data_IF_201316188580
#
_entry.id   IF_201316188580
#
_cell.length_a   1.000
_cell.length_b   1.000
_cell.length_c   1.000
_cell.angle_alpha   90.00
_cell.angle_beta   90.00
_cell.angle_gamma   90.00
#
_symmetry.space_group_name_H-M   'P 1'
#
loop_
_entity.id
_entity.type
_entity.pdbx_description
1 polymer ?
#
# COMPACT_ATOMS: atom_id res chain seq x y z
N UNK A 1 34.26 -0.55 18.63
CA UNK A 1 33.74 -0.99 17.30
C UNK A 1 33.10 0.09 16.32
N UNK A 2 33.79 0.28 15.28
CA UNK A 2 33.38 1.48 14.17
C UNK A 2 31.60 1.50 14.48
N UNK A 3 31.41 3.08 13.95
CA UNK A 3 30.10 2.73 13.98
C UNK A 3 29.74 2.93 12.76
N UNK A 4 29.20 1.58 11.85
CA UNK A 4 29.11 1.85 10.38
C UNK A 4 28.22 3.11 10.08
N UNK A 5 28.91 3.91 8.98
CA UNK A 5 27.66 5.15 8.75
C UNK A 5 27.53 4.57 7.36
N UNK A 6 25.30 4.72 7.75
CA UNK A 6 24.58 4.66 6.73
C UNK A 6 24.27 5.76 6.38
N UNK A 7 23.16 5.51 4.49
CA UNK A 7 24.11 4.60 3.76
C UNK A 7 25.20 4.96 3.44
N UNK A 8 25.52 3.31 2.91
CA UNK A 8 27.15 3.35 2.36
C UNK A 8 26.82 3.14 0.70
N UNK A 9 27.76 3.13 -0.14
CA UNK A 9 27.41 3.19 -1.08
C UNK A 9 26.63 2.38 -2.06
N UNK A 10 26.74 1.12 -2.09
CA UNK A 10 26.09 0.21 -2.24
C UNK A 10 24.22 0.48 -1.87
N UNK A 11 24.16 0.92 -0.55
CA UNK A 11 22.58 1.54 0.22
C UNK A 11 22.10 2.58 -0.88
N UNK A 12 22.97 3.82 -1.26
CA UNK A 12 23.04 4.96 -1.92
C UNK A 12 22.41 4.33 -3.25
N UNK A 13 23.72 3.44 -4.03
CA UNK A 13 22.99 3.25 -5.35
C UNK A 13 21.15 2.31 -5.39
N UNK A 14 21.34 1.66 -4.61
CA UNK A 14 19.54 0.79 -3.99
C UNK A 14 18.62 1.84 -4.09
N UNK A 15 19.01 2.65 -2.79
CA UNK A 15 18.12 3.80 -2.72
C UNK A 15 17.78 4.63 -3.82
N UNK A 16 18.79 5.03 -4.61
CA UNK A 16 18.87 6.08 -5.95
C UNK A 16 17.91 5.69 -6.16
N UNK A 17 18.20 4.38 -7.23
CA UNK A 17 17.25 3.09 -8.35
C UNK A 17 15.57 2.99 -7.61
N UNK A 18 15.70 2.84 -6.07
CA UNK A 18 14.41 2.37 -6.15
C UNK A 18 13.57 3.85 -5.67
N UNK A 19 13.77 4.81 -5.13
CA UNK A 19 13.39 6.14 -4.98
C UNK A 19 12.65 6.48 -6.19
N UNK A 20 13.86 6.69 -7.52
CA UNK A 20 13.52 7.39 -8.48
C UNK A 20 12.35 6.50 -9.70
N UNK A 21 12.25 4.92 -9.66
CA UNK A 21 11.50 3.90 -10.02
C UNK A 21 9.86 3.98 -9.85
N UNK A 22 9.95 4.39 -7.74
CA UNK A 22 8.90 4.76 -7.25
C UNK A 22 8.26 6.06 -7.41
N UNK A 23 9.35 7.18 -7.38
CA UNK A 23 8.56 7.94 -7.99
C UNK A 23 7.95 8.31 -9.86
N UNK A 24 8.27 7.90 -10.38
CA UNK A 24 8.15 7.62 -11.79
C UNK A 24 7.11 7.14 -11.81
N UNK A 25 6.63 6.08 -11.49
CA UNK A 25 5.52 5.12 -11.15
C UNK A 25 4.00 5.86 -10.47
N UNK A 26 4.70 6.50 -9.16
CA UNK A 26 3.83 7.43 -8.63
C UNK A 26 3.10 8.33 -9.41
N UNK A 27 4.34 9.57 -9.83
CA UNK A 27 3.99 10.47 -10.82
C UNK A 27 2.57 9.89 -12.14
N UNK A 28 2.86 8.92 -12.43
CA UNK A 28 2.31 8.52 -13.37
C UNK A 28 0.99 8.26 -13.35
N UNK A 29 0.66 7.30 -11.90
CA UNK A 29 -0.41 6.91 -11.58
C UNK A 29 -1.38 7.84 -10.36
N UNK A 30 -0.64 9.16 -10.73
CA UNK A 30 -1.66 10.21 -9.40
C UNK A 30 -2.40 10.89 -10.85
N UNK A 31 -1.59 11.01 -12.06
CA UNK A 31 -2.37 11.75 -13.20
C UNK A 31 -3.75 11.12 -13.59
N UNK A 32 -4.78 11.78 -13.69
CA UNK A 32 -5.90 11.65 -13.94
C UNK A 32 -6.27 10.79 -15.52
N UNK A 33 -5.09 11.59 -16.47
CA UNK A 33 -4.55 10.96 -17.26
C UNK A 33 -4.57 8.81 -17.78
N UNK A 34 -3.84 8.63 -16.20
CA UNK A 34 -3.81 7.65 -16.23
C UNK A 34 -4.96 6.31 -15.72
N UNK A 35 -5.87 6.71 -15.51
CA UNK A 35 -7.45 5.96 -15.60
C UNK A 35 -8.02 6.18 -16.90
N UNK A 36 -7.42 6.81 -17.79
CA UNK A 36 -7.98 6.28 -19.45
C UNK A 36 -7.33 5.25 -19.86
N UNK A 37 -5.70 4.57 -19.34
CA UNK A 37 -5.05 3.50 -19.61
C UNK A 37 -6.16 1.92 -19.60
N UNK A 38 -5.64 1.38 -20.74
CA UNK A 38 -6.35 -0.14 -20.17
C UNK A 38 -5.73 -0.64 -18.77
N UNK A 39 -7.49 -1.69 -18.61
CA UNK A 39 -7.11 -1.87 -17.35
C UNK A 39 -6.17 -2.59 -17.11
N UNK A 40 -5.06 -3.69 -17.60
CA UNK A 40 -4.01 -4.20 -17.83
C UNK A 40 -3.04 -3.74 -17.47
N UNK A 41 -3.08 -2.72 -18.34
CA UNK A 41 -1.85 -1.75 -18.07
C UNK A 41 -1.83 -1.00 -16.79
N UNK A 42 -3.06 -0.52 -16.35
CA UNK A 42 -3.17 0.07 -15.34
C UNK A 42 -2.96 -0.99 -13.99
N UNK A 43 -3.15 -2.78 -13.71
CA UNK A 43 -2.97 -3.47 -12.76
C UNK A 43 -1.40 -3.95 -12.86
N UNK A 44 -0.88 -3.81 -13.51
CA UNK A 44 0.58 -3.90 -14.12
C UNK A 44 1.13 -2.85 -13.59
N UNK A 45 1.17 -1.29 -13.75
CA UNK A 45 1.47 -0.55 -12.90
C UNK A 45 1.19 -0.93 -11.61
N UNK A 46 0.39 -0.93 -11.20
CA UNK A 46 -0.27 -1.29 -9.50
C UNK A 46 0.56 -2.18 -8.73
N UNK A 47 0.85 -3.07 -9.44
CA UNK A 47 1.78 -4.25 -9.21
C UNK A 47 3.37 -3.87 -9.09
N UNK A 48 3.49 -3.26 -9.73
CA UNK A 48 4.74 -3.09 -10.24
C UNK A 48 5.21 -2.06 -8.87
N UNK A 49 4.49 -0.51 -8.52
CA UNK A 49 4.80 0.06 -7.16
C UNK A 49 4.55 -0.66 -6.11
N UNK A 50 3.51 -1.46 -6.24
CA UNK A 50 3.48 -2.25 -4.75
C UNK A 50 5.05 -3.04 -4.23
N UNK A 51 5.43 -4.01 -5.81
CA UNK A 51 6.81 -4.41 -5.56
C UNK A 51 8.07 -3.64 -5.33
N UNK A 52 8.24 -2.33 -5.76
CA UNK A 52 9.46 -1.40 -5.55
C UNK A 52 9.16 -0.77 -4.13
N UNK A 53 7.96 -0.12 -4.01
CA UNK A 53 7.90 0.25 -2.10
C UNK A 53 8.45 -1.20 -1.18
N UNK A 54 7.47 -2.17 -1.54
CA UNK A 54 8.17 -3.20 -0.83
C UNK A 54 9.47 -3.63 -1.05
N UNK A 55 10.33 -3.39 -1.77
CA UNK A 55 12.18 -3.37 -2.13
C UNK A 55 12.64 -2.50 -1.22
N UNK A 56 11.79 -0.81 -1.23
CA UNK A 56 12.35 -0.31 -0.24
C UNK A 56 12.48 -0.60 0.96
N UNK A 57 11.16 -0.69 1.45
CA UNK A 57 10.88 -0.78 2.80
C UNK A 57 11.99 -2.08 3.47
N UNK A 58 12.82 -2.93 2.84
CA UNK A 58 14.07 -3.87 2.80
C UNK A 58 14.87 -2.68 3.77
N UNK A 59 15.24 -1.89 3.71
CA UNK A 59 16.03 -0.86 4.34
C UNK A 59 15.67 -0.50 5.41
N UNK A 60 16.87 -0.96 6.50
CA UNK A 60 16.43 -0.61 7.59
C UNK A 60 16.36 0.72 8.26
N UNK A 61 16.86 1.63 8.40
CA UNK A 61 16.36 3.02 8.23
C UNK A 61 14.86 3.17 7.96
N UNK A 62 14.67 2.75 7.00
CA UNK A 62 12.59 2.85 6.79
C UNK A 62 12.20 1.99 7.65
N UNK A 63 12.36 1.05 8.38
CA UNK A 63 11.49 0.11 8.71
C UNK A 63 11.95 0.41 10.68
N UNK A 64 12.69 1.29 10.63
CA UNK A 64 13.08 2.11 12.31
C UNK A 64 11.86 3.50 11.87
N UNK A 65 12.08 4.38 10.97
CA UNK A 65 10.72 5.08 11.12
C UNK A 65 9.42 4.83 11.29
N UNK A 66 9.02 3.70 10.12
CA UNK A 66 7.77 2.72 10.45
C UNK A 66 7.32 2.06 11.93
N UNK A 67 8.37 2.00 12.73
CA UNK A 67 8.06 1.41 14.29
C UNK A 67 8.02 2.63 15.18
N UNK A 68 8.98 3.82 14.81
CA UNK A 68 8.84 5.09 15.69
C UNK A 68 8.08 6.12 15.26
N UNK A 69 7.53 6.16 14.14
CA UNK A 69 6.57 6.95 14.02
C UNK A 69 5.38 7.11 15.26
N UNK A 70 5.26 8.10 16.07
CA UNK A 70 3.23 7.92 16.89
C UNK A 70 2.50 8.53 15.11
N UNK A 71 2.46 7.56 14.43
CA UNK A 71 1.53 7.21 13.10
C UNK A 71 1.63 8.57 12.59
N UNK A 72 1.62 8.91 10.96
CA UNK A 72 1.56 9.84 10.68
C UNK A 72 -0.57 9.57 10.60
N UNK A 73 -1.33 11.00 10.45
CA UNK A 73 -2.97 10.65 10.93
C UNK A 73 -3.58 9.22 10.17
N UNK A 74 -3.02 8.29 10.55
CA UNK A 74 -4.29 7.16 9.52
C UNK A 74 -4.66 6.36 10.49
N UNK A 75 -6.02 6.02 10.73
CA UNK A 75 -7.00 5.56 11.52
C UNK A 75 -6.22 3.71 11.78
N UNK A 76 -6.04 2.59 12.07
CA UNK A 76 -5.54 1.48 12.48
C UNK A 76 -6.22 0.86 11.18
N UNK A 77 -7.64 1.48 11.19
CA UNK A 77 -8.18 0.50 9.51
C UNK A 77 -7.39 0.84 8.49
N UNK A 78 -6.88 2.27 7.99
CA UNK A 78 -6.11 2.56 7.17
C UNK A 78 -4.57 1.76 7.05
N UNK A 79 -4.45 1.51 8.04
CA UNK A 79 -2.99 0.39 8.14
C UNK A 79 -3.38 -0.76 7.88
N UNK A 80 -4.71 -1.79 8.44
CA UNK A 80 -4.89 -2.63 8.17
C UNK A 80 -5.52 -3.13 6.88
N UNK A 81 -5.90 -2.14 5.95
CA UNK A 81 -6.51 -2.21 4.69
C UNK A 81 -5.14 -2.47 3.73
N UNK A 82 -4.42 -1.15 4.01
CA UNK A 82 -3.52 -1.27 2.91
C UNK A 82 -2.48 -2.66 3.10
N UNK A 83 -2.21 -3.13 4.33
CA UNK A 83 -2.16 -4.37 4.04
C UNK A 83 -2.80 -5.30 3.81
N UNK A 84 -4.02 -4.95 3.68
CA UNK A 84 -4.54 -6.13 2.77
C UNK A 84 -5.09 -6.16 1.45
N UNK A 85 -5.10 -5.14 1.04
CA UNK A 85 -4.85 -4.72 -0.73
C UNK A 85 -3.21 -5.32 -0.92
N UNK A 86 -2.29 -5.22 -0.39
CA UNK A 86 -1.05 -5.47 -0.92
C UNK A 86 -0.93 -7.14 -0.73
N UNK A 87 -1.43 -8.02 0.50
CA UNK A 87 -1.66 -9.10 0.28
C UNK A 87 -2.10 -9.83 -0.91
N UNK A 88 -3.59 -9.61 -1.16
CA UNK A 88 -4.12 -9.81 -1.85
C UNK A 88 -3.74 -9.37 -3.23
N UNK A 89 -3.04 -8.70 -3.18
CA UNK A 89 -2.12 -8.42 -5.30
C UNK A 89 -0.83 -9.03 -4.88
N UNK A 90 -0.42 -9.45 -3.95
CA UNK A 90 0.94 -10.13 -3.91
C UNK A 90 0.58 -11.82 -3.91
N UNK A 91 -0.48 -12.11 -3.13
CA UNK A 91 -1.01 -13.88 -3.28
C UNK A 91 -1.97 -14.68 -4.20
N UNK A 92 -2.63 -13.23 -4.94
CA UNK A 92 -3.63 -13.56 -6.29
C UNK A 92 -3.11 -12.70 -7.19
N UNK A 93 -2.19 -13.23 -7.73
CA UNK A 93 -1.41 -12.77 -9.14
C UNK A 93 -2.20 -13.25 -10.50
N UNK A 94 -3.25 -13.81 -10.27
CA UNK A 94 -3.77 -14.50 -11.56
C UNK A 94 -4.63 -13.51 -12.54
N UNK A 95 -5.12 -12.55 -11.94
CA UNK A 95 -5.82 -11.65 -12.42
C UNK A 95 -5.37 -10.69 -13.37
N UNK A 96 -6.22 -9.82 -14.42
CA UNK A 96 -5.55 -8.70 -15.40
C UNK A 96 -6.48 -7.44 -14.71
N UNK A 97 -7.38 -7.69 -13.94
CA UNK A 97 -8.55 -6.51 -14.04
C UNK A 97 -8.28 -6.28 -12.38
N UNK A 98 -8.33 -4.64 -12.04
CA UNK A 98 -8.67 -4.87 -10.50
C UNK A 98 -10.23 -5.34 -10.06
N UNK A 99 -11.30 -5.19 -11.02
CA UNK A 99 -12.67 -5.72 -11.00
C UNK A 99 -12.77 -7.27 -11.12
N UNK A 100 -11.74 -7.75 -11.29
CA UNK A 100 -11.98 -9.38 -11.26
C UNK A 100 -11.43 -9.88 -10.06
N UNK A 101 -10.51 -9.19 -9.92
CA UNK A 101 -9.56 -9.74 -8.50
C UNK A 101 -10.86 -9.54 -6.88
N UNK A 102 -10.65 -11.48 -6.70
CA UNK A 102 -11.98 -11.64 -5.47
C UNK A 102 -11.06 -12.61 -4.61
N UNK A 103 -11.35 -12.57 -3.55
CA UNK A 103 -10.63 -14.01 -2.79
C UNK A 103 -11.91 -14.72 -2.34
N UNK A 104 -11.93 -15.78 -1.83
CA UNK A 104 -12.78 -16.90 -0.97
C UNK A 104 -11.97 -17.48 0.21
N UNK A 105 -12.73 -17.52 1.64
CA UNK A 105 -12.12 -17.87 2.45
C UNK A 105 -11.11 -19.70 2.40
N UNK A 106 -11.72 -20.23 1.76
CA UNK A 106 -11.65 -22.02 1.27
C UNK A 106 -10.07 -21.85 0.49
N UNK A 107 -9.73 -20.68 -0.69
CA UNK A 107 -8.57 -20.31 -0.91
C UNK A 107 -7.62 -19.53 -0.17
N UNK A 108 -8.28 -18.79 0.45
CA UNK A 108 -6.99 -17.96 1.45
C UNK A 108 -6.32 -19.02 2.60
N UNK A 109 -7.26 -20.25 3.23
CA UNK A 109 -6.88 -21.08 4.24
C UNK A 109 -6.36 -22.31 3.54
N UNK A 110 -6.23 -22.32 1.93
CA UNK A 110 -6.28 -23.66 1.86
C UNK A 110 -4.80 -24.41 2.03
N UNK A 111 -3.97 -23.41 2.28
CA UNK A 111 -2.70 -24.66 2.84
C UNK A 111 -2.26 -23.96 4.26
N UNK A 112 -2.79 -23.06 4.80
CA UNK A 112 -2.43 -22.53 6.14
C UNK A 112 -3.59 -23.68 7.23
N UNK A 113 -2.76 -24.18 8.34
CA UNK A 113 -3.59 -24.60 9.39
C UNK A 113 -3.46 -23.02 10.36
N UNK A 114 -3.34 -22.00 10.50
CA UNK A 114 -3.43 -20.81 10.89
C UNK A 114 -3.99 -19.64 9.92
N UNK A 115 -4.90 -18.93 11.11
CA UNK A 115 -5.51 -17.69 10.36
C UNK A 115 -4.41 -16.92 9.50
N UNK A 116 -4.52 -16.67 8.35
CA UNK A 116 -3.12 -15.93 7.94
C UNK A 116 -4.03 -14.16 7.77
N UNK A 117 -2.89 -13.39 6.90
CA UNK A 117 -3.32 -12.21 7.50
C UNK A 117 -4.78 -11.68 6.60
N UNK A 118 -4.69 -12.05 5.39
CA UNK A 118 -6.39 -12.04 4.56
C UNK A 118 -7.62 -12.48 5.46
N UNK A 119 -7.31 -13.61 5.82
CA UNK A 119 -8.33 -13.92 7.01
C UNK A 119 -8.59 -13.62 8.08
N UNK A 120 -7.48 -12.99 9.05
CA UNK A 120 -7.53 -12.36 9.85
C UNK A 120 -8.54 -10.64 9.63
N UNK A 121 -7.99 -10.15 8.26
CA UNK A 121 -8.69 -9.46 7.76
C UNK A 121 -10.06 -8.86 7.90
N UNK A 122 -10.42 -9.82 6.99
CA UNK A 122 -12.09 -10.46 6.19
C UNK A 122 -12.63 -10.77 7.55
N UNK A 123 -12.13 -11.53 8.69
CA UNK A 123 -13.05 -11.99 9.99
C UNK A 123 -13.47 -10.99 10.68
N UNK A 124 -12.44 -10.28 10.89
CA UNK A 124 -12.01 -8.51 11.73
C UNK A 124 -13.04 -7.50 11.37
N UNK A 125 -13.15 -7.67 10.12
CA UNK A 125 -13.94 -6.35 9.54
C UNK A 125 -15.48 -6.76 8.21
N UNK A 126 -15.70 -8.03 9.06
CA UNK A 126 -16.89 -8.54 8.26
C UNK A 126 -18.45 -7.49 9.11
N UNK A 127 -19.18 -7.30 8.54
CA UNK A 127 -20.52 -6.91 8.77
C UNK A 127 -20.08 -5.34 9.50
N UNK A 128 -19.06 -5.07 9.56
CA UNK A 128 -18.85 -3.66 10.14
C UNK A 128 -19.15 -2.36 8.68
N UNK A 129 -19.73 -1.28 9.82
CA UNK A 129 -19.81 -0.14 8.60
C UNK A 129 -18.92 0.16 8.27
N UNK A 130 -19.93 1.10 6.49
CA UNK A 130 -18.85 1.79 5.60
C UNK A 130 -17.68 2.74 6.28
N UNK A 131 -16.48 2.38 6.47
CA UNK A 131 -15.77 3.31 6.77
C UNK A 131 -14.97 4.41 5.86
N UNK A 132 -15.29 5.96 6.22
CA UNK A 132 -14.81 6.73 5.35
C UNK A 132 -13.75 7.42 5.70
N UNK A 133 -12.50 6.99 5.00
CA UNK A 133 -11.64 7.90 4.87
C UNK A 133 -11.15 9.34 4.14
N UNK A 134 -10.13 10.26 4.63
CA UNK A 134 -10.32 11.63 3.87
C UNK A 134 -8.67 11.70 3.79
N UNK A 135 -8.39 12.17 3.15
CA UNK A 135 -7.00 13.09 3.15
C UNK A 135 -6.48 14.01 2.44
N UNK A 136 -5.95 15.29 2.61
CA UNK A 136 -5.73 16.28 1.98
C UNK A 136 -4.47 16.07 0.91
N UNK A 137 -4.38 15.98 -0.37
CA UNK A 137 -3.40 15.98 -0.89
C UNK A 137 -2.64 17.41 -1.86
N UNK A 138 -1.66 17.89 -0.52
CA UNK A 138 -1.15 18.92 -0.41
C UNK A 138 -0.47 19.07 -1.51
N UNK A 139 0.02 18.37 -3.20
CA UNK A 139 0.58 18.83 -4.21
C UNK A 139 -0.84 18.92 -4.97
N UNK A 140 -2.09 18.57 -5.13
CA UNK A 140 -3.18 19.67 -5.67
C UNK A 140 -3.85 19.79 -5.40
N UNK A 141 -3.95 20.26 -3.71
CA UNK A 141 -4.64 21.08 -3.13
C UNK A 141 -5.97 20.74 -2.91
N UNK A 142 -6.49 19.75 -3.14
CA UNK A 142 -7.63 18.98 -2.83
C UNK A 142 -7.82 17.71 -1.53
N UNK A 143 -9.56 17.44 -1.10
CA UNK A 143 -9.53 16.76 -0.89
C UNK A 143 -9.98 15.81 -1.19
N UNK A 144 -9.34 14.65 -0.87
CA UNK A 144 -9.72 12.82 -1.34
C UNK A 144 -11.16 12.44 -0.56
N UNK A 145 -11.95 11.66 -1.52
CA UNK A 145 -12.85 11.15 -0.04
C UNK A 145 -12.59 9.88 -0.21
N UNK A 146 -12.74 8.82 0.27
CA UNK A 146 -12.82 7.43 0.42
C UNK A 146 -13.25 6.48 1.07
N UNK A 147 -14.19 5.83 0.16
CA UNK A 147 -15.51 4.62 0.94
C UNK A 147 -15.23 3.57 0.72
N UNK A 148 -14.61 3.07 2.18
CA UNK A 148 -14.67 1.63 2.28
C UNK A 148 -15.85 0.68 2.74
N UNK A 149 -16.05 -0.04 2.35
CA UNK A 149 -16.78 -0.91 2.77
C UNK A 149 -16.15 -2.26 2.87
N UNK A 150 -17.10 -3.09 3.75
CA UNK A 150 -16.68 -4.48 4.19
C UNK A 150 -17.60 -5.14 4.02
N UNK A 151 -17.39 -6.80 3.60
CA UNK A 151 -18.08 -7.88 3.08
C UNK A 151 -18.93 -7.89 4.16
N UNK A 152 -20.54 -8.07 3.99
CA UNK A 152 -21.36 -8.63 4.87
C UNK A 152 -21.43 -10.16 5.08
N UNK A 153 -20.83 -10.68 4.47
CA UNK A 153 -20.51 -12.27 4.81
C UNK A 153 -19.29 -12.74 4.41
N UNK A 154 -18.37 -13.39 5.02
CA UNK A 154 -17.34 -14.44 4.71
C UNK A 154 -16.97 -15.65 5.17
N UNK A 155 -18.16 -16.33 4.32
CA UNK A 155 -17.62 -17.88 4.20
C UNK A 155 -17.00 -18.45 3.14
N UNK A 156 -17.10 -19.95 3.52
CA UNK A 156 -16.63 -21.11 2.69
C UNK A 156 -16.49 -20.87 1.39
N UNK A 157 -17.19 -20.56 0.47
CA UNK A 157 -17.57 -20.74 -1.24
C UNK A 157 -18.54 -19.60 -1.40
N UNK A 158 -17.86 -18.36 -1.18
CA UNK A 158 -18.38 -17.01 -1.82
C UNK A 158 -17.27 -16.25 -1.57
N UNK A 159 -17.67 -15.73 -2.98
CA UNK A 159 -16.13 -14.54 -3.52
C UNK A 159 -16.49 -13.18 -2.81
N UNK A 160 -15.41 -12.44 -2.83
CA UNK A 160 -15.32 -11.07 -2.19
C UNK A 160 -14.54 -10.40 -2.95
N UNK A 161 -15.21 -9.49 -3.82
CA UNK A 161 -14.49 -8.82 -4.75
C UNK A 161 -13.94 -7.62 -4.35
N UNK A 162 -12.36 -7.19 -4.29
CA UNK A 162 -11.56 -6.27 -4.22
C UNK A 162 -12.45 -4.70 -4.79
N UNK A 163 -13.19 -4.71 -5.92
CA UNK A 163 -13.68 -3.45 -5.69
C UNK A 163 -15.06 -3.14 -5.25
N UNK A 164 -15.66 -4.30 -4.70
CA UNK A 164 -16.89 -4.10 -3.99
C UNK A 164 -16.54 -3.43 -2.23
N UNK A 165 -15.55 -3.49 -1.69
CA UNK A 165 -14.65 -3.16 -0.81
C UNK A 165 -13.98 -2.08 -1.13
N UNK A 166 -13.54 -1.71 -2.23
CA UNK A 166 -12.55 -0.38 -2.85
C UNK A 166 -12.58 -0.61 -4.11
N UNK A 167 -13.29 0.44 -4.63
CA UNK A 167 -13.28 0.87 -5.84
C UNK A 167 -11.39 1.08 -6.47
N UNK A 168 -11.66 0.72 -7.97
CA UNK A 168 -9.72 0.86 -8.49
C UNK A 168 -9.08 1.79 -7.92
N UNK A 169 -9.76 3.83 -8.43
CA UNK A 169 -9.40 4.61 -7.92
C UNK A 169 -9.03 4.68 -6.74
N UNK A 170 -9.58 4.49 -6.05
CA UNK A 170 -9.81 5.28 -4.18
C UNK A 170 -8.64 4.25 -4.00
N UNK A 171 -8.40 2.79 -4.42
CA UNK A 171 -7.43 1.64 -3.52
C UNK A 171 -6.46 2.10 -4.01
N UNK A 172 -5.90 2.33 -4.82
CA UNK A 172 -4.76 3.21 -5.89
C UNK A 172 -4.27 4.13 -4.96
N UNK A 173 -5.05 5.13 -5.04
CA UNK A 173 -4.90 6.37 -4.70
C UNK A 173 -4.52 6.56 -3.33
N UNK A 174 -5.43 6.07 -2.68
CA UNK A 174 -5.06 5.30 -0.53
C UNK A 174 -3.61 5.08 -0.77
N UNK A 175 -3.25 4.15 -1.41
CA UNK A 175 -2.07 3.04 -1.47
C UNK A 175 -0.88 4.11 -1.77
N UNK A 176 -1.12 4.60 -2.61
CA UNK A 176 0.10 5.47 -3.58
C UNK A 176 0.28 6.62 -2.18
N UNK A 177 -0.72 7.24 -1.84
CA UNK A 177 -0.51 8.66 -0.95
C UNK A 177 0.28 8.07 0.33
N UNK A 178 -0.58 6.74 1.02
CA UNK A 178 0.52 5.80 2.07
C UNK A 178 2.10 5.39 1.95
N UNK A 179 2.19 5.04 0.77
CA UNK A 179 3.76 4.98 0.54
C UNK A 179 4.03 5.65 0.75
N UNK A 180 4.11 7.09 -0.28
CA UNK A 180 4.49 8.02 -0.23
C UNK A 180 5.05 9.31 1.00
N UNK A 181 3.87 9.51 2.02
CA UNK A 181 4.14 9.59 3.19
C UNK A 181 5.26 9.32 3.83
N UNK A 182 5.12 7.59 4.08
CA UNK A 182 6.17 7.09 4.40
C UNK A 182 7.31 7.24 3.94
N UNK A 183 7.41 7.42 2.76
CA UNK A 183 8.22 7.48 2.18
C UNK A 183 9.41 9.16 2.74
N UNK A 184 8.79 9.81 2.04
CA UNK A 184 9.01 11.35 2.61
C UNK A 184 9.09 11.41 3.63
N UNK A 185 8.85 11.01 5.00
CA UNK A 185 9.18 11.18 6.30
C UNK A 185 10.22 10.66 6.32
N UNK A 186 11.02 9.66 5.42
CA UNK A 186 12.87 9.29 5.73
C UNK A 186 13.44 10.83 5.38
N UNK A 187 13.17 11.37 4.17
CA UNK A 187 14.11 12.66 3.45
C UNK A 187 14.01 13.57 4.29
N UNK A 188 12.90 13.85 4.78
CA UNK A 188 13.01 15.30 5.87
C UNK A 188 13.69 14.55 7.29
N UNK A 189 13.74 13.44 7.42
CA UNK A 189 14.59 13.07 8.62
C UNK A 189 15.98 13.13 8.43
N UNK A 190 15.95 12.58 7.41
CA UNK A 190 17.82 12.61 6.79
C UNK A 190 17.97 13.82 6.58
N UNK A 191 17.23 15.04 6.13
CA UNK A 191 17.99 16.25 6.42
C UNK A 191 17.83 16.87 7.46
N UNK A 192 17.21 16.79 8.44
CA UNK A 192 17.92 17.12 9.99
C UNK A 192 18.84 16.49 10.42
N UNK A 193 19.31 15.16 10.07
CA UNK A 193 20.42 14.75 10.54
C UNK A 193 21.49 15.18 9.68
N UNK A 194 21.58 16.04 8.87
CA UNK A 194 22.61 16.65 8.06
C UNK A 194 23.06 18.11 8.67
N UNK A 195 22.44 18.74 9.18
CA UNK A 195 22.39 19.97 10.17
C UNK A 195 22.81 20.50 11.47
N UNK A 196 23.31 18.69 11.85
CA UNK A 196 24.20 19.09 13.02
C UNK A 196 25.15 18.51 13.05
N UNK A 197 26.20 18.93 12.61
CA UNK A 197 27.85 18.87 12.57
C UNK A 197 28.50 19.67 13.08
#
# INVERSE_FOLDING_TARGET
MEVKKHPNEDEKEFLTIGYNRFYDLFEEMINDDFWFKEDEYRLFKIKEIFATYFELLKYPPIQWIIKNQKRPNFSDVGKALFKFIRNVLLHFPYFDKWDDIWVMKSLITLYSNKPQFIDQFLTKYEFKEEFKYRFWEQKYKRMTYISINFPTEYSMNKKIFLKDILTEKDGVKFSLIFMYNILESQIDRSNFNLEIE
#
